data_IF_631818881045
#
_entry.id   IF_631818881045
#
_cell.length_a   1.000
_cell.length_b   1.000
_cell.length_c   1.000
_cell.angle_alpha   90.00
_cell.angle_beta   90.00
_cell.angle_gamma   90.00
#
_symmetry.space_group_name_H-M   'P 1'
#
loop_
_entity.id
_entity.type
_entity.pdbx_description
1 polymer ?
#
# COMPACT_ATOMS: atom_id res chain seq x y z
N UNK A 1 -17.43 -10.15 5.64
CA UNK A 1 -16.14 -9.42 6.00
C UNK A 1 -16.29 -8.55 7.29
N UNK A 2 -14.65 -8.75 7.62
CA UNK A 2 -14.32 -7.47 8.74
C UNK A 2 -14.76 -6.27 8.56
N UNK A 3 -14.98 -5.81 7.53
CA UNK A 3 -15.02 -3.97 7.38
C UNK A 3 -16.39 -4.42 7.58
N UNK A 4 -17.50 -5.29 7.26
CA UNK A 4 -19.48 -5.48 7.21
C UNK A 4 -18.77 -5.70 9.39
N UNK A 5 -18.30 -6.13 9.79
CA UNK A 5 -18.61 -5.69 11.25
C UNK A 5 -17.50 -4.68 11.67
N UNK A 6 -17.48 -3.11 11.36
CA UNK A 6 -16.78 -2.16 11.54
C UNK A 6 -15.14 -2.23 12.08
N UNK A 7 -14.44 -3.05 11.29
CA UNK A 7 -12.95 -3.11 11.00
C UNK A 7 -12.59 -1.55 10.44
N UNK A 8 -11.69 -1.02 10.50
CA UNK A 8 -11.47 0.31 9.81
C UNK A 8 -10.57 0.22 8.84
N UNK A 9 -11.17 0.25 8.00
CA UNK A 9 -10.22 -0.10 6.42
C UNK A 9 -8.80 0.69 6.12
N UNK A 10 -9.14 1.85 6.83
CA UNK A 10 -7.73 2.40 6.79
C UNK A 10 -6.76 2.28 7.73
N UNK A 11 -6.84 1.19 8.86
CA UNK A 11 -6.21 0.80 9.80
C UNK A 11 -4.91 0.85 9.52
N UNK A 12 -3.56 1.40 9.93
CA UNK A 12 -2.38 1.59 9.82
C UNK A 12 -2.14 0.03 10.95
N UNK A 13 -1.29 -0.78 10.11
CA UNK A 13 -0.71 -2.17 11.01
C UNK A 13 0.77 -1.45 10.91
N UNK A 14 1.42 -2.75 11.10
CA UNK A 14 2.77 -2.91 11.50
C UNK A 14 3.77 -2.82 9.94
N UNK A 15 4.65 -4.10 9.83
CA UNK A 15 5.53 -3.79 8.83
C UNK A 15 4.96 -3.60 7.49
N UNK A 16 3.82 -3.96 7.17
CA UNK A 16 3.35 -3.61 5.28
C UNK A 16 2.51 -2.11 5.47
N UNK A 17 2.49 -1.50 6.33
CA UNK A 17 1.67 -0.61 6.39
C UNK A 17 0.01 -0.67 6.80
N UNK A 18 -0.78 -0.03 5.56
CA UNK A 18 -2.62 -0.65 5.41
C UNK A 18 -2.70 -2.05 4.75
N UNK A 19 -3.84 -2.31 5.22
CA UNK A 19 -4.22 -3.24 4.38
C UNK A 19 -3.88 -3.20 2.75
N UNK A 20 -4.61 -1.82 2.22
CA UNK A 20 -4.48 -1.67 0.73
C UNK A 20 -2.88 -1.71 0.27
N UNK A 21 -1.96 -1.17 0.83
CA UNK A 21 -0.51 -1.43 0.51
C UNK A 21 -0.08 -2.77 0.54
N UNK A 22 -0.58 -3.50 1.60
CA UNK A 22 -0.15 -5.46 1.33
C UNK A 22 -1.07 -5.90 0.27
N UNK A 23 -2.08 -5.76 0.04
CA UNK A 23 -2.70 -6.07 -1.18
C UNK A 23 -2.23 -5.62 -2.26
N UNK A 24 -1.73 -4.62 -2.75
CA UNK A 24 -1.51 -4.11 -3.84
C UNK A 24 0.10 -4.39 -3.61
N UNK A 25 1.01 -4.28 -3.06
CA UNK A 25 2.54 -5.53 -3.03
C UNK A 25 2.58 -6.48 -2.97
N UNK A 26 1.04 -7.57 -2.80
CA UNK A 26 1.04 -8.91 -3.43
C UNK A 26 0.26 -9.09 -4.70
N UNK A 27 -0.27 -8.33 -5.59
CA UNK A 27 -1.14 -7.94 -6.68
C UNK A 27 -2.20 -8.56 -6.36
N UNK A 28 -3.22 -8.33 -5.41
CA UNK A 28 -4.25 -9.28 -4.92
C UNK A 28 -5.43 -8.27 -5.09
N UNK A 29 -5.47 -8.04 -6.95
CA UNK A 29 -6.88 -7.40 -7.37
C UNK A 29 -7.68 -7.62 -6.80
N UNK A 30 -8.60 -8.51 -6.57
CA UNK A 30 -9.91 -8.22 -6.06
C UNK A 30 -10.16 -7.97 -4.84
N UNK A 31 -8.85 -7.94 -3.81
CA UNK A 31 -8.58 -7.62 -2.42
C UNK A 31 -8.10 -5.90 -2.83
N UNK A 32 -7.54 -4.90 -3.55
CA UNK A 32 -7.78 -3.88 -3.90
C UNK A 32 -8.73 -3.28 -4.09
N UNK A 33 -9.64 -3.76 -5.26
CA UNK A 33 -10.92 -3.54 -5.79
C UNK A 33 -11.95 -3.77 -4.12
N UNK A 34 -11.80 -4.88 -3.48
CA UNK A 34 -12.98 -4.18 -2.22
C UNK A 34 -12.69 -3.52 -1.18
N UNK A 35 -11.27 -3.03 -0.80
CA UNK A 35 -10.73 -2.07 0.09
C UNK A 35 -10.89 -0.57 -0.38
N UNK A 36 -10.94 -0.55 -2.04
CA UNK A 36 -11.29 0.80 -2.52
C UNK A 36 -12.63 0.92 -2.82
N UNK A 37 -13.25 0.05 -2.58
CA UNK A 37 -14.74 0.11 -2.84
C UNK A 37 -15.47 0.50 -1.34
N UNK A 38 -14.61 0.19 -0.43
CA UNK A 38 -14.87 0.10 0.90
C UNK A 38 -14.63 1.19 1.64
N UNK A 39 -13.56 2.51 1.13
CA UNK A 39 -13.40 3.54 1.01
C UNK A 39 -12.09 3.58 1.63
N UNK A 40 -11.37 2.44 1.71
CA UNK A 40 -9.40 2.78 1.77
C UNK A 40 -9.54 3.94 0.87
N UNK A 41 -8.56 4.90 1.62
CA UNK A 41 -7.81 5.74 1.10
C UNK A 41 -6.57 5.16 -0.10
N UNK A 42 -6.45 5.40 -1.10
CA UNK A 42 -5.78 5.19 -2.11
C UNK A 42 -4.44 6.04 -1.82
N UNK A 43 -4.25 6.70 -1.69
CA UNK A 43 -3.18 7.89 -1.22
C UNK A 43 -2.54 7.76 0.35
N UNK A 44 -3.20 6.97 1.40
CA UNK A 44 -2.51 6.34 2.39
C UNK A 44 -1.08 6.38 2.31
N UNK A 45 -0.14 7.09 2.88
CA UNK A 45 0.96 6.84 3.19
C UNK A 45 1.42 5.38 4.05
N UNK A 46 2.38 5.17 3.93
CA UNK A 46 2.92 3.69 5.23
C UNK A 46 3.57 4.09 6.10
N UNK A 47 3.12 2.91 7.39
CA UNK A 47 3.72 3.62 8.50
C UNK A 47 4.92 3.62 8.29
N UNK A 48 6.35 4.45 9.03
CA UNK A 48 7.56 3.88 9.37
C UNK A 48 7.71 2.61 9.92
N UNK A 49 8.31 1.84 9.33
CA UNK A 49 9.63 1.60 10.24
C UNK A 49 10.63 0.05 9.24
N UNK A 50 11.86 0.74 9.61
CA UNK A 50 12.79 -0.45 9.91
C UNK A 50 12.82 -1.55 8.81
N UNK A 51 13.71 -1.72 7.55
CA UNK A 51 14.93 -2.02 7.56
C UNK A 51 15.55 -2.34 8.60
N UNK A 52 15.10 -3.57 9.32
CA UNK A 52 16.16 -3.84 11.04
C UNK A 52 17.37 -4.20 10.77
N UNK A 53 18.11 -2.98 10.69
CA UNK A 53 19.78 -3.40 10.47
C UNK A 53 20.28 -4.09 9.71
N UNK A 54 19.72 -4.74 8.79
CA UNK A 54 20.22 -5.51 7.68
C UNK A 54 20.46 -5.03 6.18
N UNK A 55 21.40 -4.57 5.77
CA UNK A 55 21.48 -4.27 4.78
C UNK A 55 21.19 -4.87 3.67
N UNK A 56 21.24 -6.46 3.81
CA UNK A 56 20.73 -7.16 2.72
C UNK A 56 19.30 -7.80 2.23
N UNK A 57 17.98 -6.53 3.42
CA UNK A 57 16.64 -7.02 2.84
C UNK A 57 16.19 -6.54 2.15
N UNK A 58 15.76 -7.11 0.68
CA UNK A 58 15.05 -6.31 -0.29
C UNK A 58 13.38 -6.04 0.22
N UNK A 59 13.38 -5.45 0.52
CA UNK A 59 11.93 -5.39 1.30
C UNK A 59 11.59 -3.72 1.83
N UNK A 60 11.44 -2.58 1.77
CA UNK A 60 11.20 -1.56 2.29
C UNK A 60 11.37 -0.47 1.84
N UNK A 61 10.92 0.02 0.22
CA UNK A 61 11.02 1.62 -0.58
C UNK A 61 9.53 1.76 -0.88
N UNK A 62 7.94 1.00 -0.26
CA UNK A 62 7.15 1.85 -0.93
C UNK A 62 6.43 2.54 0.03
N UNK A 63 6.49 4.17 -0.60
CA UNK A 63 5.33 5.06 0.38
C UNK A 63 4.27 4.80 0.10
N UNK A 64 4.09 4.28 -1.12
CA UNK A 64 2.19 3.61 -0.80
C UNK A 64 1.91 2.91 -1.46
N UNK A 65 0.73 2.72 -1.84
CA UNK A 65 0.33 0.96 -2.43
C UNK A 65 0.40 1.20 -4.07
N UNK A 66 0.15 2.48 -4.81
CA UNK A 66 0.66 2.48 -6.27
C UNK A 66 2.67 1.69 -6.40
N UNK A 67 3.24 2.50 -5.67
CA UNK A 67 4.68 2.27 -5.57
C UNK A 67 4.43 0.85 -5.33
N UNK A 68 4.38 0.14 -4.32
CA UNK A 68 4.08 -1.01 -4.41
C UNK A 68 3.70 -1.92 -5.50
N UNK A 69 2.70 -2.14 -5.88
CA UNK A 69 1.92 -2.31 -7.23
C UNK A 69 3.30 -2.26 -8.00
N UNK A 70 3.64 -1.11 -8.71
CA UNK A 70 4.37 -0.75 -9.43
C UNK A 70 5.80 -1.30 -9.56
N UNK A 71 6.19 -1.61 -8.56
CA UNK A 71 7.64 -2.44 -8.69
C UNK A 71 7.74 -3.85 -8.72
N UNK A 72 6.59 -4.23 -8.16
CA UNK A 72 6.38 -5.60 -8.16
C UNK A 72 5.56 -6.34 -9.55
N UNK A 73 5.53 -5.02 -10.60
CA UNK A 73 4.76 -5.91 -11.68
C UNK A 73 3.28 -6.14 -11.80
N UNK A 74 2.48 -5.62 -10.77
CA UNK A 74 1.01 -5.36 -10.77
C UNK A 74 0.89 -4.57 -11.40
N UNK A 75 0.60 -4.78 -13.07
CA UNK A 75 -0.29 -3.87 -13.47
C UNK A 75 -1.90 -3.82 -13.10
N UNK A 76 -2.57 -4.60 -13.18
CA UNK A 76 -3.65 -4.31 -13.30
C UNK A 76 -4.22 -3.72 -11.38
N UNK A 77 -3.53 -4.10 -10.58
CA UNK A 77 -3.41 -3.40 -9.84
C UNK A 77 -3.14 -1.55 -9.85
N UNK A 78 -2.22 -1.28 -10.30
CA UNK A 78 -1.49 -0.36 -10.84
C UNK A 78 -2.61 0.55 -11.52
N UNK A 79 -3.62 0.04 -12.75
CA UNK A 79 -4.46 0.82 -13.53
C UNK A 79 -5.79 0.76 -12.43
N UNK A 80 -5.90 -0.17 -11.53
CA UNK A 80 -6.94 0.02 -10.59
C UNK A 80 -6.84 1.28 -9.35
N UNK A 81 -5.45 1.77 -8.84
CA UNK A 81 -5.22 2.64 -8.32
C UNK A 81 -5.30 4.14 -8.89
N UNK A 82 -4.66 4.08 -10.04
CA UNK A 82 -5.35 5.24 -10.82
C UNK A 82 -6.51 5.44 -11.17
N UNK A 83 -6.81 4.75 -11.57
CA UNK A 83 -8.81 4.77 -11.78
C UNK A 83 -8.83 5.20 -10.86
N UNK A 84 -8.60 5.07 -9.41
CA UNK A 84 -9.36 5.65 -7.90
C UNK A 84 -8.74 6.87 -7.59
N UNK A 85 -7.65 7.47 -8.49
CA UNK A 85 -7.05 8.52 -8.04
C UNK A 85 -5.67 8.55 -7.60
N UNK A 86 -4.82 7.50 -7.26
CA UNK A 86 -3.39 7.27 -7.02
C UNK A 86 -2.32 8.59 -7.15
N UNK A 87 -2.18 9.33 -6.28
CA UNK A 87 -0.88 10.08 -7.07
C UNK A 87 0.13 9.18 -7.10
N UNK A 88 0.69 9.50 -8.55
CA UNK A 88 2.16 9.14 -8.82
C UNK A 88 3.13 9.92 -8.43
N UNK A 89 3.37 11.28 -7.89
CA UNK A 89 4.16 12.05 -7.27
C UNK A 89 4.47 11.61 -5.81
N UNK A 90 3.07 10.86 -5.26
CA UNK A 90 3.32 10.69 -4.17
C UNK A 90 4.93 10.38 -3.57
N UNK A 91 5.28 10.92 -2.49
CA UNK A 91 6.76 10.89 -2.30
C UNK A 91 6.59 9.73 -0.93
N UNK A 92 7.79 8.62 -1.68
CA UNK A 92 8.26 7.79 -0.18
C UNK A 92 9.09 8.52 0.90
N UNK A 93 8.62 9.09 2.02
CA UNK A 93 9.68 9.61 2.87
C UNK A 93 10.77 8.97 3.16
N UNK A 94 11.47 9.19 2.72
CA UNK A 94 13.08 8.65 2.63
C UNK A 94 13.73 10.06 3.94
N UNK A 95 13.89 9.97 5.34
CA UNK A 95 14.27 10.49 5.73
C UNK A 95 16.06 10.65 5.51
N UNK A 96 15.78 11.86 4.94
CA UNK A 96 17.35 11.95 5.07
C UNK A 96 18.02 12.59 6.08
N UNK A 97 19.06 11.68 6.66
CA UNK A 97 19.93 11.73 7.63
C UNK A 97 21.18 11.84 7.26
#
# INVERSE_FOLDING_TARGET
MLLDKGADVNAQGGEYGNALQAASERGHDQVVRMLLDKGADVNAQGGLHDKGADVNAQGGEYGNALQAASEEGHDQVVRMLLDKGADVNAQGERQRG
#
